data_IF_517341230880
#
_entry.id   IF_517341230880
#
_cell.length_a   1.000
_cell.length_b   1.000
_cell.length_c   1.000
_cell.angle_alpha   90.00
_cell.angle_beta   90.00
_cell.angle_gamma   90.00
#
_symmetry.space_group_name_H-M   'P 1'
#
loop_
_entity.id
_entity.type
_entity.pdbx_description
1 polymer ?
#
# COMPACT_ATOMS: atom_id res chain seq x y z
N UNK A 1 -1.96 64.84 59.09
CA UNK A 1 -0.68 64.42 59.90
C UNK A 1 -0.94 63.08 60.10
N UNK A 2 -0.31 62.25 59.48
CA UNK A 2 -0.11 60.41 59.36
C UNK A 2 1.32 60.22 59.11
N UNK A 3 2.63 60.64 59.47
CA UNK A 3 3.50 60.20 58.99
C UNK A 3 3.94 59.01 59.38
N UNK A 4 4.81 58.17 58.93
CA UNK A 4 5.15 56.88 58.37
C UNK A 4 6.82 55.78 58.82
N UNK A 5 7.04 54.69 58.26
CA UNK A 5 8.27 53.78 58.51
C UNK A 5 7.85 52.25 58.87
N UNK A 6 8.28 51.37 58.21
CA UNK A 6 8.76 50.25 58.53
C UNK A 6 10.22 49.93 59.50
N UNK A 7 10.91 48.82 59.37
CA UNK A 7 10.96 47.40 59.39
C UNK A 7 11.13 46.67 60.13
N UNK A 8 10.96 45.44 60.44
CA UNK A 8 11.89 44.17 60.70
C UNK A 8 12.37 43.96 62.49
N UNK A 9 11.84 42.43 63.10
CA UNK A 9 13.05 41.91 63.33
C UNK A 9 12.78 40.46 63.80
N UNK A 10 13.27 39.51 63.90
CA UNK A 10 13.39 38.17 64.41
C UNK A 10 12.80 37.50 65.00
N UNK A 11 12.33 36.40 65.58
CA UNK A 11 12.60 35.78 66.83
C UNK A 11 13.35 34.64 66.34
N UNK A 12 14.69 34.24 67.60
CA UNK A 12 15.15 33.24 68.39
C UNK A 12 14.07 32.77 69.62
N UNK A 13 14.34 31.35 69.08
CA UNK A 13 14.59 30.15 70.31
C UNK A 13 14.12 29.36 70.50
N UNK A 14 15.59 28.16 70.15
CA UNK A 14 15.36 26.59 70.44
C UNK A 14 15.37 26.01 71.20
N UNK A 15 13.81 24.99 71.31
CA UNK A 15 14.03 24.25 72.80
C UNK A 15 14.12 22.74 71.99
N UNK A 16 15.67 22.32 72.61
CA UNK A 16 15.71 20.95 72.81
C UNK A 16 15.02 19.60 72.32
N UNK A 17 15.55 19.01 71.83
CA UNK A 17 15.17 17.59 71.53
C UNK A 17 15.50 16.56 72.34
N UNK A 18 15.07 15.53 72.84
CA UNK A 18 14.89 14.21 73.60
C UNK A 18 14.95 13.09 72.60
N UNK A 19 16.08 12.92 72.69
CA UNK A 19 15.95 10.86 72.63
C UNK A 19 15.91 9.96 71.44
N UNK A 20 16.96 9.96 71.22
CA UNK A 20 17.01 8.13 70.45
C UNK A 20 16.56 7.73 69.48
N UNK A 21 17.60 7.43 68.53
CA UNK A 21 18.35 5.85 67.86
C UNK A 21 17.21 5.31 67.23
N UNK A 22 17.62 5.16 65.90
CA UNK A 22 17.10 4.46 64.79
C UNK A 22 18.77 4.40 63.95
N UNK A 23 18.43 3.40 63.03
CA UNK A 23 19.67 2.85 62.13
C UNK A 23 20.06 3.95 61.31
N UNK A 24 21.64 3.77 61.24
CA UNK A 24 22.16 4.76 60.22
C UNK A 24 21.28 4.56 58.77
N UNK A 25 21.08 5.68 58.32
CA UNK A 25 20.35 5.84 56.75
C UNK A 25 21.66 5.47 55.92
N UNK A 26 21.79 4.48 54.96
CA UNK A 26 22.72 4.62 53.87
C UNK A 26 22.83 5.80 53.07
N UNK A 27 23.36 7.02 52.54
CA UNK A 27 24.04 8.01 51.92
C UNK A 27 23.07 7.74 50.30
N UNK A 28 21.97 8.84 50.62
CA UNK A 28 21.54 9.49 49.31
C UNK A 28 22.56 10.38 49.02
N UNK A 29 23.21 10.01 47.47
CA UNK A 29 24.21 10.58 46.94
C UNK A 29 24.16 9.92 45.60
N UNK A 30 22.91 9.92 45.23
CA UNK A 30 23.21 9.06 43.37
C UNK A 30 21.81 9.79 42.72
N UNK A 31 20.77 11.04 43.23
CA UNK A 31 20.35 11.21 42.02
C UNK A 31 20.73 11.58 40.72
N UNK A 32 20.38 9.98 40.18
CA UNK A 32 21.36 10.24 38.28
C UNK A 32 20.52 11.78 37.95
N UNK A 33 22.01 12.83 37.71
CA UNK A 33 21.13 13.55 36.61
C UNK A 33 20.27 13.46 35.81
N UNK A 34 19.46 14.36 35.13
CA UNK A 34 18.46 14.56 34.20
C UNK A 34 18.98 14.66 32.77
N UNK A 35 20.78 14.33 32.87
CA UNK A 35 21.22 14.49 31.52
C UNK A 35 21.81 13.17 30.82
N UNK A 36 21.04 12.12 30.93
CA UNK A 36 20.94 10.69 30.00
C UNK A 36 20.96 10.58 29.12
N UNK A 37 19.42 11.24 28.58
CA UNK A 37 19.06 11.56 27.33
C UNK A 37 19.48 12.74 26.69
N UNK A 38 20.81 13.02 26.92
CA UNK A 38 21.43 14.19 25.82
C UNK A 38 22.44 12.87 24.46
N UNK A 39 21.95 12.52 23.56
CA UNK A 39 22.86 12.45 22.16
C UNK A 39 22.75 10.72 22.12
N UNK A 40 22.08 10.07 21.94
CA UNK A 40 21.93 9.04 21.08
C UNK A 40 21.73 9.92 19.26
N UNK A 41 23.04 9.82 19.05
CA UNK A 41 23.27 10.33 17.72
C UNK A 41 22.16 8.94 17.20
N UNK A 42 20.90 9.64 16.37
CA UNK A 42 20.97 8.59 15.17
C UNK A 42 21.56 8.53 14.32
N UNK A 43 21.93 7.52 14.02
CA UNK A 43 22.94 7.27 12.71
C UNK A 43 22.25 8.00 11.31
N UNK A 44 22.91 8.91 10.73
CA UNK A 44 22.22 9.20 9.61
C UNK A 44 22.01 7.86 8.82
N UNK A 45 20.97 8.39 8.08
CA UNK A 45 20.25 7.48 7.48
C UNK A 45 21.07 6.68 6.23
N UNK A 46 21.39 5.35 5.99
CA UNK A 46 22.05 5.11 4.27
C UNK A 46 21.02 5.33 3.41
N UNK A 47 21.05 6.80 2.77
CA UNK A 47 20.70 7.31 1.93
C UNK A 47 21.05 6.55 0.31
N UNK A 48 20.47 5.37 -0.16
CA UNK A 48 21.36 4.88 -1.22
C UNK A 48 19.80 4.72 -1.75
N UNK A 49 19.67 4.72 -3.09
CA UNK A 49 18.82 4.52 -4.03
C UNK A 49 17.99 2.81 -3.79
N UNK A 50 17.02 2.55 -3.44
CA UNK A 50 16.68 0.92 -3.59
C UNK A 50 17.03 0.83 -5.19
N UNK A 51 17.24 -0.59 -5.39
CA UNK A 51 17.33 -1.35 -6.40
C UNK A 51 15.74 -1.24 -6.76
N UNK A 52 15.27 -1.46 -8.31
CA UNK A 52 14.48 -1.85 -8.72
C UNK A 52 13.98 -3.37 -8.31
N UNK A 53 12.92 -3.68 -7.48
CA UNK A 53 12.45 -5.08 -7.58
C UNK A 53 12.88 -5.77 -9.19
N UNK A 54 13.44 -7.04 -8.42
CA UNK A 54 14.16 -7.70 -9.86
C UNK A 54 12.86 -8.29 -10.67
N UNK A 55 13.12 -7.70 -11.91
CA UNK A 55 11.99 -8.44 -12.97
C UNK A 55 11.64 -9.85 -12.58
N UNK A 56 11.03 -10.33 -12.75
CA UNK A 56 10.74 -12.40 -13.06
C UNK A 56 11.28 -12.58 -14.09
N UNK A 57 12.40 -13.53 -13.82
CA UNK A 57 13.13 -13.98 -14.87
C UNK A 57 12.42 -14.57 -16.03
N UNK A 58 12.24 -13.78 -17.49
CA UNK A 58 11.67 -15.02 -18.56
C UNK A 58 11.39 -16.29 -17.92
N UNK A 59 10.24 -16.83 -18.19
CA UNK A 59 10.49 -18.14 -17.60
C UNK A 59 11.03 -18.82 -18.21
N UNK A 60 11.80 -19.56 -19.13
CA UNK A 60 12.81 -20.08 -19.96
C UNK A 60 11.62 -21.58 -20.78
N UNK A 61 11.48 -20.78 -21.35
CA UNK A 61 10.76 -22.19 -22.36
C UNK A 61 11.25 -23.39 -22.34
N UNK A 62 11.03 -24.03 -21.51
CA UNK A 62 11.71 -25.59 -21.63
C UNK A 62 11.20 -26.16 -23.16
N UNK A 63 12.44 -27.25 -23.38
CA UNK A 63 12.18 -26.79 -24.53
C UNK A 63 11.54 -28.22 -25.03
N UNK A 64 10.51 -28.24 -25.53
CA UNK A 64 10.02 -28.97 -25.94
C UNK A 64 10.13 -30.41 -26.34
N UNK A 65 9.39 -31.71 -26.22
CA UNK A 65 10.41 -32.92 -26.42
C UNK A 65 10.13 -33.15 -27.73
N UNK A 66 11.60 -33.05 -28.26
CA UNK A 66 12.47 -33.39 -29.27
C UNK A 66 11.69 -34.33 -30.15
N UNK A 67 10.52 -34.75 -30.97
CA UNK A 67 10.43 -35.77 -31.78
C UNK A 67 11.23 -36.77 -32.22
N UNK A 68 10.81 -37.86 -31.72
CA UNK A 68 11.20 -38.76 -32.41
C UNK A 68 10.84 -39.91 -33.85
N UNK A 69 11.19 -39.59 -34.77
CA UNK A 69 10.75 -40.06 -35.94
C UNK A 69 11.15 -41.90 -36.32
N UNK A 70 10.63 -42.75 -37.18
CA UNK A 70 10.87 -43.97 -37.10
C UNK A 70 11.55 -44.45 -37.46
N UNK A 71 11.59 -46.10 -37.18
CA UNK A 71 12.56 -46.98 -38.03
C UNK A 71 13.63 -48.02 -37.13
N UNK A 72 13.54 -48.98 -37.05
CA UNK A 72 13.39 -50.09 -37.65
C UNK A 72 13.75 -51.32 -37.13
N UNK A 73 13.23 -52.57 -37.65
CA UNK A 73 12.72 -54.23 -37.22
C UNK A 73 13.97 -54.41 -36.51
N UNK A 74 13.12 -55.81 -35.61
CA UNK A 74 13.43 -57.11 -35.93
C UNK A 74 12.98 -57.94 -34.65
N UNK A 75 11.76 -58.57 -34.82
CA UNK A 75 12.15 -60.36 -34.96
C UNK A 75 12.33 -60.97 -33.99
N UNK A 76 11.34 -61.66 -33.41
CA UNK A 76 11.38 -62.87 -32.39
C UNK A 76 10.28 -63.12 -31.55
N UNK A 77 9.06 -63.73 -31.70
CA UNK A 77 9.03 -65.15 -31.77
C UNK A 77 8.12 -65.84 -30.62
N UNK A 78 6.69 -66.27 -30.85
CA UNK A 78 6.05 -67.30 -30.14
C UNK A 78 5.65 -66.77 -28.74
N UNK A 79 4.11 -67.16 -28.36
CA UNK A 79 3.12 -68.22 -28.69
C UNK A 79 1.12 -68.28 -28.46
N UNK A 80 0.85 -68.79 -29.09
CA UNK A 80 -0.40 -69.05 -28.73
C UNK A 80 -0.83 -70.58 -28.28
N UNK A 81 -2.11 -70.07 -27.77
CA UNK A 81 -3.38 -71.50 -26.88
C UNK A 81 -4.52 -70.53 -26.70
N UNK A 82 -5.42 -71.23 -27.36
CA UNK A 82 -6.39 -71.75 -27.22
C UNK A 82 -7.57 -71.52 -26.57
N UNK A 83 -9.03 -71.41 -26.94
CA UNK A 83 -9.84 -72.18 -26.50
C UNK A 83 -11.29 -71.52 -27.49
N UNK A 84 -12.67 -72.32 -27.34
CA UNK A 84 -13.04 -72.12 -29.16
C UNK A 84 -14.66 -71.68 -29.10
N UNK A 85 -14.81 -72.20 -30.44
CA UNK A 85 -16.09 -72.11 -30.87
C UNK A 85 -17.75 -72.10 -30.29
N UNK A 86 -19.15 -71.40 -30.89
CA UNK A 86 -20.30 -71.97 -31.28
C UNK A 86 -20.61 -71.15 -32.60
N UNK A 87 -21.30 -72.41 -33.63
CA UNK A 87 -22.11 -71.58 -34.44
C UNK A 87 -23.27 -72.53 -34.33
N UNK A 88 -24.47 -72.05 -34.86
CA UNK A 88 -25.01 -72.52 -36.19
C UNK A 88 -26.47 -72.37 -35.26
N UNK A 89 -27.94 -71.96 -35.88
CA UNK A 89 -28.92 -72.58 -36.63
C UNK A 89 -29.59 -71.21 -37.05
N UNK A 90 -30.04 -71.36 -38.23
CA UNK A 90 -31.53 -71.41 -39.53
C UNK A 90 -32.59 -70.46 -39.16
N UNK A 91 -32.96 -69.87 -40.09
CA UNK A 91 -33.98 -69.48 -40.66
C UNK A 91 -35.39 -69.29 -40.28
N UNK A 92 -36.23 -67.98 -40.73
CA UNK A 92 -37.40 -67.79 -40.47
C UNK A 92 -38.32 -68.44 -42.01
N UNK A 93 -39.32 -68.60 -42.03
CA UNK A 93 -40.33 -68.80 -43.42
C UNK A 93 -41.25 -67.45 -43.21
N UNK A 94 -42.03 -66.72 -44.17
CA UNK A 94 -42.77 -65.86 -44.53
C UNK A 94 -44.29 -66.59 -44.09
N UNK A 95 -45.02 -65.83 -44.16
CA UNK A 95 -45.90 -64.88 -45.44
C UNK A 95 -46.52 -63.86 -45.11
N UNK A 96 -47.17 -62.90 -46.73
CA UNK A 96 -47.55 -62.07 -46.93
C UNK A 96 -48.49 -61.19 -46.39
N UNK A 97 -48.44 -59.81 -46.29
CA UNK A 97 -49.34 -58.29 -46.66
C UNK A 97 -50.76 -58.68 -46.59
N UNK A 98 -51.80 -57.52 -46.08
CA UNK A 98 -51.92 -56.56 -47.25
C UNK A 98 -52.40 -55.41 -46.79
N UNK A 99 -51.96 -53.97 -47.56
CA UNK A 99 -52.18 -53.07 -47.50
C UNK A 99 -53.02 -52.33 -46.76
N UNK A 100 -53.08 -51.20 -46.01
CA UNK A 100 -53.84 -50.34 -45.95
C UNK A 100 -53.23 -48.45 -45.69
N UNK A 101 -53.99 -47.65 -46.29
CA UNK A 101 -53.12 -46.30 -46.31
C UNK A 101 -53.31 -45.14 -45.20
N UNK A 102 -52.70 -44.21 -44.81
CA UNK A 102 -52.64 -43.13 -43.92
C UNK A 102 -52.23 -43.34 -42.37
N UNK A 103 -51.07 -42.84 -42.29
CA UNK A 103 -51.14 -40.89 -42.50
C UNK A 103 -51.30 -40.67 -40.88
N UNK A 104 -50.11 -40.60 -40.59
CA UNK A 104 -49.93 -39.69 -38.81
C UNK A 104 -49.10 -39.88 -37.78
N UNK A 105 -48.39 -38.84 -37.96
CA UNK A 105 -47.41 -39.08 -36.53
C UNK A 105 -46.26 -39.85 -36.40
N UNK A 106 -45.20 -39.75 -36.64
CA UNK A 106 -43.49 -40.43 -36.33
C UNK A 106 -43.09 -39.56 -35.22
N UNK A 107 -42.65 -39.33 -33.77
CA UNK A 107 -42.13 -39.40 -33.14
C UNK A 107 -40.49 -39.64 -33.28
N UNK A 108 -39.87 -39.40 -33.23
CA UNK A 108 -38.30 -39.22 -32.46
C UNK A 108 -36.88 -38.89 -33.44
N UNK A 109 -35.79 -38.85 -33.07
CA UNK A 109 -34.98 -38.83 -32.12
C UNK A 109 -33.96 -37.69 -32.32
N UNK A 110 -33.82 -37.76 -30.99
CA UNK A 110 -32.83 -36.50 -29.89
C UNK A 110 -31.37 -35.78 -30.95
N UNK A 111 -30.96 -34.72 -30.50
CA UNK A 111 -29.77 -33.88 -30.74
C UNK A 111 -28.88 -33.38 -31.82
N UNK A 112 -28.85 -32.16 -31.86
CA UNK A 112 -27.73 -31.50 -32.73
C UNK A 112 -27.62 -30.28 -32.32
N UNK A 113 -27.10 -29.97 -30.91
CA UNK A 113 -26.86 -28.83 -30.93
C UNK A 113 -25.31 -28.51 -31.13
N UNK A 114 -24.42 -28.09 -32.28
CA UNK A 114 -23.76 -27.97 -32.69
C UNK A 114 -23.49 -26.54 -33.86
N UNK A 115 -23.58 -25.37 -33.87
CA UNK A 115 -22.41 -24.45 -34.59
C UNK A 115 -22.27 -23.36 -33.77
N UNK A 116 -22.64 -23.33 -32.20
CA UNK A 116 -21.61 -21.96 -31.43
C UNK A 116 -20.51 -22.03 -31.21
N UNK A 117 -20.00 -23.82 -30.73
CA UNK A 117 -18.72 -23.90 -30.83
C UNK A 117 -17.41 -23.61 -31.27
N UNK A 118 -17.54 -24.08 -32.87
CA UNK A 118 -16.51 -23.72 -33.88
C UNK A 118 -16.40 -22.30 -34.27
N UNK A 119 -17.70 -21.30 -33.96
CA UNK A 119 -17.42 -19.98 -34.51
C UNK A 119 -16.78 -19.30 -33.71
N UNK A 120 -17.24 -19.57 -32.03
CA UNK A 120 -15.92 -18.94 -30.86
C UNK A 120 -14.64 -18.91 -31.31
N UNK A 121 -13.92 -20.33 -31.87
CA UNK A 121 -12.78 -21.08 -31.97
C UNK A 121 -12.12 -19.72 -33.44
N UNK A 122 -12.59 -19.63 -34.14
CA UNK A 122 -12.07 -18.59 -35.26
C UNK A 122 -11.82 -16.94 -35.11
N UNK A 123 -13.31 -16.51 -34.24
CA UNK A 123 -12.86 -15.37 -33.84
C UNK A 123 -11.69 -14.71 -32.98
N UNK A 124 -11.48 -15.86 -31.91
CA UNK A 124 -10.22 -15.95 -31.15
C UNK A 124 -8.95 -16.12 -32.07
N UNK A 125 -8.61 -16.30 -33.17
CA UNK A 125 -7.74 -16.93 -34.31
C UNK A 125 -7.56 -15.65 -35.04
N UNK A 126 -8.29 -14.81 -35.05
CA UNK A 126 -8.24 -13.67 -36.07
C UNK A 126 -7.87 -12.31 -35.48
N UNK A 127 -8.24 -12.09 -34.04
CA UNK A 127 -7.42 -11.15 -33.07
C UNK A 127 -6.36 -11.38 -32.98
N UNK A 128 -5.36 -12.50 -33.24
CA UNK A 128 -4.04 -12.58 -33.01
C UNK A 128 -3.28 -11.72 -33.69
N UNK A 129 -3.46 -11.38 -34.77
CA UNK A 129 -2.88 -11.19 -36.38
C UNK A 129 -2.17 -9.58 -36.28
N UNK A 130 -3.76 -8.75 -35.83
CA UNK A 130 -3.27 -7.59 -35.73
C UNK A 130 -2.40 -6.81 -34.68
N UNK A 131 -1.95 -7.26 -34.30
CA UNK A 131 -0.51 -6.88 -32.93
C UNK A 131 0.89 -6.95 -33.82
N UNK A 132 1.40 -7.26 -34.82
CA UNK A 132 2.39 -7.39 -34.88
C UNK A 132 2.31 -6.01 -36.11
N UNK A 133 2.56 -5.25 -35.26
CA UNK A 133 3.14 -3.49 -35.81
C UNK A 133 4.71 -3.53 -34.72
N UNK A 134 5.70 -3.14 -35.86
CA UNK A 134 7.12 -3.50 -35.63
C UNK A 134 7.42 -2.88 -34.45
N UNK A 135 9.12 -3.79 -34.12
CA UNK A 135 9.43 -2.69 -32.88
C UNK A 135 9.75 -1.16 -32.55
N UNK A 136 8.90 -0.70 -31.71
CA UNK A 136 9.38 0.43 -31.74
C UNK A 136 10.67 0.71 -30.99
N UNK A 137 11.57 1.65 -30.75
CA UNK A 137 12.78 2.12 -30.13
C UNK A 137 11.93 1.95 -28.49
N UNK A 138 13.46 0.99 -28.01
CA UNK A 138 12.62 0.29 -27.13
C UNK A 138 12.26 1.63 -25.65
N UNK A 139 10.55 1.24 -25.95
CA UNK A 139 10.45 2.34 -25.15
C UNK A 139 10.82 2.43 -23.24
N UNK A 140 11.09 3.76 -23.09
CA UNK A 140 11.74 3.63 -21.73
C UNK A 140 10.56 3.18 -20.35
N UNK A 141 11.05 2.10 -20.20
CA UNK A 141 10.01 1.66 -19.23
C UNK A 141 9.95 1.85 -17.87
N UNK A 142 9.24 1.77 -17.14
CA UNK A 142 9.53 2.67 -15.63
C UNK A 142 10.62 1.98 -15.18
N UNK A 143 11.19 0.70 -15.06
CA UNK A 143 11.72 -0.45 -14.79
C UNK A 143 13.37 0.26 -15.01
N UNK A 144 14.09 0.56 -16.22
CA UNK A 144 14.67 0.99 -16.85
C UNK A 144 15.00 2.79 -16.90
N UNK A 145 13.92 3.75 -16.34
CA UNK A 145 14.13 4.38 -15.97
C UNK A 145 14.36 4.62 -14.70
N UNK A 146 14.09 4.17 -13.86
CA UNK A 146 14.68 3.60 -12.76
C UNK A 146 15.68 3.51 -12.20
N UNK A 147 16.44 2.54 -13.01
CA UNK A 147 17.76 2.40 -13.16
C UNK A 147 18.71 3.29 -13.26
N UNK A 148 18.35 3.84 -14.53
CA UNK A 148 18.66 5.73 -14.77
C UNK A 148 18.75 6.39 -14.03
N UNK A 149 17.52 6.62 -13.00
CA UNK A 149 17.88 7.62 -12.01
C UNK A 149 18.39 7.37 -10.86
N UNK A 150 18.54 6.00 -10.86
CA UNK A 150 19.38 5.89 -9.68
C UNK A 150 20.76 6.15 -9.61
N UNK A 151 20.98 5.71 -11.32
CA UNK A 151 22.41 6.43 -11.16
C UNK A 151 22.57 7.14 -11.74
N UNK A 152 21.88 8.37 -12.06
CA UNK A 152 22.40 9.74 -11.40
C UNK A 152 22.41 9.97 -9.94
N UNK A 153 21.64 9.39 -9.14
CA UNK A 153 21.82 10.07 -7.80
C UNK A 153 22.78 8.92 -7.40
N UNK A 154 23.52 7.61 -7.70
CA UNK A 154 24.75 7.74 -7.17
C UNK A 154 25.54 8.18 -7.64
N UNK A 155 26.03 9.33 -9.16
CA UNK A 155 26.69 10.41 -9.44
C UNK A 155 26.54 11.69 -8.47
N UNK A 156 25.72 11.64 -7.77
CA UNK A 156 25.39 12.97 -6.96
C UNK A 156 24.85 13.88 -7.83
N UNK A 157 24.37 13.70 -8.90
CA UNK A 157 23.31 14.34 -9.48
C UNK A 157 21.59 14.25 -9.42
N UNK A 158 21.91 14.71 -7.83
CA UNK A 158 20.28 15.07 -6.86
C UNK A 158 19.57 15.46 -7.89
N UNK A 159 19.47 16.81 -8.72
CA UNK A 159 18.77 17.11 -9.28
C UNK A 159 18.27 16.75 -10.62
N UNK A 160 18.79 15.84 -11.30
CA UNK A 160 18.37 14.90 -12.58
C UNK A 160 18.27 13.73 -11.73
N UNK A 161 18.48 13.32 -10.85
CA UNK A 161 17.81 12.18 -10.34
C UNK A 161 16.13 12.33 -9.66
N UNK A 162 16.28 13.36 -9.43
CA UNK A 162 14.69 13.84 -8.88
C UNK A 162 13.87 14.18 -9.94
N UNK A 163 14.35 14.56 -11.25
CA UNK A 163 13.68 15.63 -12.28
C UNK A 163 13.12 13.49 -12.85
N UNK A 164 14.26 12.73 -13.20
CA UNK A 164 14.19 11.10 -13.31
C UNK A 164 12.52 10.49 -12.47
N UNK A 165 13.11 10.55 -10.94
CA UNK A 165 11.93 9.65 -10.38
C UNK A 165 10.49 10.46 -10.51
N UNK A 166 10.81 11.74 -10.67
CA UNK A 166 8.90 12.42 -10.99
C UNK A 166 8.75 12.03 -12.25
N UNK A 167 9.47 11.83 -12.87
CA UNK A 167 8.81 11.32 -14.38
C UNK A 167 8.08 9.95 -14.52
N UNK A 168 9.17 9.52 -13.74
CA UNK A 168 8.67 7.45 -13.47
C UNK A 168 7.35 8.12 -12.37
N UNK A 169 7.15 8.34 -11.60
CA UNK A 169 5.87 9.15 -10.56
C UNK A 169 4.91 9.54 -11.66
N UNK A 170 4.64 9.89 -12.66
CA UNK A 170 3.74 10.53 -13.64
C UNK A 170 2.92 8.98 -14.21
N UNK A 171 4.12 7.99 -14.30
CA UNK A 171 3.83 6.97 -15.35
C UNK A 171 2.61 6.21 -13.90
N UNK A 172 3.91 5.68 -13.08
CA UNK A 172 3.35 5.15 -11.84
C UNK A 172 3.16 5.99 -10.52
N UNK A 173 1.97 6.70 -10.02
CA UNK A 173 1.94 6.95 -8.68
C UNK A 173 2.21 6.80 -7.62
N UNK A 174 1.77 5.45 -7.51
CA UNK A 174 1.62 4.39 -6.46
C UNK A 174 2.96 3.61 -6.12
N UNK A 175 4.45 4.46 -6.91
CA UNK A 175 5.18 3.48 -6.53
C UNK A 175 5.99 3.91 -5.34
N UNK A 176 5.99 3.25 -3.45
CA UNK A 176 6.65 3.80 -2.35
C UNK A 176 8.02 3.66 -2.52
N UNK A 177 8.87 2.97 -3.04
CA UNK A 177 10.45 2.50 -3.90
C UNK A 177 10.94 4.12 -4.39
N UNK A 178 9.89 4.39 -5.78
CA UNK A 178 10.59 6.25 -6.32
C UNK A 178 10.32 6.83 -5.14
N UNK A 179 8.85 6.99 -4.49
CA UNK A 179 8.47 8.05 -3.22
C UNK A 179 10.08 8.57 -2.85
N UNK A 180 10.37 7.29 -2.19
CA UNK A 180 11.62 7.12 -1.17
C UNK A 180 12.76 7.45 -1.44
N UNK A 181 13.18 6.96 -3.07
CA UNK A 181 14.34 7.65 -3.28
C UNK A 181 14.16 9.10 -4.11
N UNK A 182 13.10 9.50 -4.78
CA UNK A 182 13.12 10.75 -4.96
C UNK A 182 13.11 11.83 -3.43
N UNK A 183 12.60 10.96 -2.18
CA UNK A 183 12.89 11.78 -0.81
C UNK A 183 14.37 11.45 -0.54
N UNK A 184 14.99 10.87 -0.54
CA UNK A 184 16.81 10.82 -0.39
C UNK A 184 17.20 11.69 -1.41
N UNK A 185 17.02 11.89 -2.74
CA UNK A 185 17.18 12.75 -3.65
C UNK A 185 17.28 14.56 -3.35
N UNK A 186 16.19 14.45 -2.97
CA UNK A 186 15.92 16.10 -2.28
C UNK A 186 16.23 16.07 -1.04
N UNK A 187 16.71 15.19 -0.13
CA UNK A 187 17.75 15.37 0.95
C UNK A 187 18.57 15.69 0.77
N UNK A 188 19.44 14.82 -0.19
CA UNK A 188 20.98 15.07 -0.51
C UNK A 188 21.18 16.56 -1.05
N UNK A 189 19.90 17.03 -1.92
CA UNK A 189 20.02 17.88 -2.78
C UNK A 189 20.31 19.29 -2.02
N UNK A 190 20.44 19.31 -0.79
CA UNK A 190 20.89 20.38 0.24
C UNK A 190 20.04 21.88 -0.07
N UNK A 191 19.20 21.81 -1.04
CA UNK A 191 18.33 23.25 -1.70
C UNK A 191 17.75 23.69 -0.86
N UNK A 192 17.10 25.34 -0.68
CA UNK A 192 16.41 26.00 0.28
C UNK A 192 15.14 25.30 0.11
N UNK A 193 14.25 24.71 0.89
CA UNK A 193 12.65 23.64 0.77
C UNK A 193 13.52 22.06 0.42
N UNK A 194 14.22 21.93 -0.28
CA UNK A 194 14.53 20.76 -0.05
C UNK A 194 13.68 19.64 1.17
N UNK A 195 14.34 19.93 2.25
CA UNK A 195 13.85 18.84 3.19
C UNK A 195 12.48 19.08 3.33
N UNK A 196 11.59 19.76 3.19
CA UNK A 196 10.32 19.78 3.39
C UNK A 196 9.92 18.69 1.64
N UNK A 197 9.81 19.15 0.37
CA UNK A 197 10.16 18.23 0.04
C UNK A 197 10.18 16.91 -0.18
N UNK A 198 11.46 16.36 1.10
CA UNK A 198 11.87 15.06 0.64
C UNK A 198 10.64 14.59 2.18
N UNK A 199 10.05 15.21 3.50
CA UNK A 199 9.69 14.58 4.11
C UNK A 199 8.45 14.38 3.51
N UNK A 200 7.87 15.28 2.47
CA UNK A 200 6.55 14.68 1.69
C UNK A 200 6.44 13.37 0.88
N UNK A 201 7.63 13.39 0.25
CA UNK A 201 7.88 12.15 -0.45
C UNK A 201 7.95 10.74 0.48
N UNK A 202 8.99 10.67 1.55
CA UNK A 202 8.94 10.34 2.45
C UNK A 202 7.52 9.38 3.09
N UNK A 203 6.36 10.67 3.48
CA UNK A 203 5.26 10.24 4.08
C UNK A 203 4.41 9.46 2.72
N UNK A 204 4.83 9.98 1.47
CA UNK A 204 3.88 9.22 0.49
C UNK A 204 4.38 7.72 0.40
N UNK A 205 5.94 7.60 0.63
CA UNK A 205 6.15 6.16 0.52
C UNK A 205 5.84 5.30 2.17
N UNK A 206 5.24 5.95 3.14
CA UNK A 206 5.47 5.47 4.33
C UNK A 206 3.74 5.14 4.12
N UNK A 207 2.52 6.03 3.64
CA UNK A 207 1.32 5.50 3.70
C UNK A 207 1.01 4.40 2.51
N UNK A 208 1.99 4.46 1.50
CA UNK A 208 2.43 3.13 0.34
C UNK A 208 2.84 1.87 1.24
N UNK A 209 4.04 1.95 1.91
CA UNK A 209 4.48 0.82 2.66
C UNK A 209 5.32 0.83 3.87
N UNK A 210 4.03 1.60 5.02
CA UNK A 210 4.50 1.75 6.05
C UNK A 210 5.11 1.09 6.99
N UNK A 211 5.29 -0.22 6.38
CA UNK A 211 6.26 -1.86 6.80
C UNK A 211 7.74 -1.53 6.85
N UNK A 212 7.93 -0.41 6.16
CA UNK A 212 9.37 -0.66 5.74
C UNK A 212 10.11 0.10 6.65
N UNK A 213 11.70 -0.59 6.97
CA UNK A 213 12.29 0.07 7.92
C UNK A 213 13.07 1.07 7.38
N UNK A 214 13.21 1.13 6.23
CA UNK A 214 14.18 2.37 5.74
C UNK A 214 13.63 3.37 5.90
N UNK A 215 12.02 3.51 5.04
CA UNK A 215 11.34 4.25 4.93
C UNK A 215 10.82 5.17 6.10
N UNK A 216 10.45 4.01 7.06
CA UNK A 216 10.42 4.73 8.53
C UNK A 216 11.80 5.70 9.38
N UNK A 217 12.48 4.96 9.34
CA UNK A 217 14.06 5.38 9.61
C UNK A 217 14.36 6.71 9.10
N UNK A 218 14.28 6.88 7.99
CA UNK A 218 14.43 8.11 6.72
C UNK A 218 13.28 9.61 7.32
N UNK A 219 12.16 8.73 6.97
CA UNK A 219 11.04 9.63 7.59
C UNK A 219 10.97 10.39 8.97
N UNK A 220 11.72 9.37 9.81
CA UNK A 220 12.13 9.66 11.64
C UNK A 220 13.39 10.75 11.24
N UNK A 221 14.47 10.59 10.48
CA UNK A 221 15.46 11.55 10.75
C UNK A 221 15.34 12.55 10.08
N UNK A 222 14.32 12.70 8.85
CA UNK A 222 13.94 13.99 8.09
C UNK A 222 13.20 14.89 9.08
N UNK A 223 11.80 14.37 9.69
CA UNK A 223 11.21 14.60 10.99
C UNK A 223 11.98 15.66 11.75
N UNK A 224 12.67 14.68 12.10
CA UNK A 224 13.50 15.32 13.34
C UNK A 224 14.48 16.50 13.02
N UNK A 225 14.75 16.46 11.57
CA UNK A 225 15.91 17.64 11.73
C UNK A 225 15.11 18.82 11.25
N UNK A 226 13.66 18.57 11.02
CA UNK A 226 12.25 19.75 10.77
C UNK A 226 12.37 19.94 12.31
N UNK A 227 12.41 19.45 13.20
CA UNK A 227 11.57 19.47 14.77
C UNK A 227 10.42 18.87 14.61
N UNK A 228 9.77 18.28 13.50
CA UNK A 228 8.57 17.33 13.89
C UNK A 228 8.71 16.20 14.36
N UNK A 229 7.58 15.56 15.13
CA UNK A 229 7.69 14.06 15.04
C UNK A 229 7.19 13.09 14.34
N UNK A 230 7.13 12.31 14.34
CA UNK A 230 6.60 10.93 13.25
C UNK A 230 5.15 10.89 14.09
N UNK A 231 5.27 10.53 15.05
CA UNK A 231 3.87 10.46 16.08
C UNK A 231 3.22 12.07 16.37
N UNK A 232 2.02 11.94 15.57
CA UNK A 232 1.67 13.47 16.64
C UNK A 232 1.33 13.15 17.93
N UNK A 233 1.65 14.69 18.63
CA UNK A 233 1.43 14.58 19.88
C UNK A 233 -0.28 14.61 20.34
N UNK A 234 0.08 13.65 21.46
CA UNK A 234 -1.33 12.95 22.05
C UNK A 234 -1.97 11.94 21.25
N UNK A 235 -1.38 11.14 20.45
CA UNK A 235 -1.41 9.68 20.20
C UNK A 235 -0.55 8.82 21.01
N UNK A 236 -1.33 8.05 21.45
CA UNK A 236 0.04 7.03 22.20
C UNK A 236 0.72 6.34 20.86
N UNK A 237 1.57 5.67 21.25
CA UNK A 237 2.54 5.00 19.84
C UNK A 237 1.71 3.55 19.38
N UNK A 238 1.52 2.84 20.43
CA UNK A 238 0.78 1.72 19.89
C UNK A 238 -0.58 1.93 19.18
N UNK A 239 -0.94 2.76 19.26
CA UNK A 239 -2.46 3.64 18.19
C UNK A 239 -1.95 3.71 17.28
N UNK A 240 -1.17 4.39 16.99
CA UNK A 240 -0.33 4.61 15.22
C UNK A 240 0.11 3.85 14.74
N UNK A 241 0.77 2.89 15.33
CA UNK A 241 1.54 1.63 14.83
C UNK A 241 0.42 0.78 14.23
N UNK A 242 -0.23 0.88 15.24
CA UNK A 242 -1.71 -0.27 15.11
C UNK A 242 -2.59 0.51 14.07
N UNK A 243 -2.86 1.16 13.68
CA UNK A 243 -3.35 2.92 12.51
C UNK A 243 -2.71 1.97 11.26
N UNK A 244 -1.76 2.67 11.08
CA UNK A 244 -0.97 2.26 10.21
C UNK A 244 -0.48 0.87 9.92
N UNK A 245 -0.83 -0.09 10.58
CA UNK A 245 -0.03 -1.87 10.46
C UNK A 245 -0.38 -1.70 8.96
N UNK A 246 -1.00 -1.97 8.48
CA UNK A 246 -1.75 -2.24 6.51
C UNK A 246 -1.20 -0.97 6.13
N UNK A 247 -1.13 -0.86 4.58
CA UNK A 247 -1.65 0.12 3.77
C UNK A 247 -2.67 0.17 3.47
N UNK A 248 -2.60 1.55 2.75
CA UNK A 248 -4.34 1.80 2.00
C UNK A 248 -4.58 0.35 1.44
N UNK A 249 -3.92 0.20 0.27
CA UNK A 249 -4.21 -1.17 -0.79
C UNK A 249 -4.15 -1.97 0.27
N UNK A 250 -3.72 -2.56 1.01
CA UNK A 250 -3.69 -4.13 1.88
C UNK A 250 -5.63 -4.21 2.57
N UNK A 251 -6.00 -2.92 2.89
CA UNK A 251 -7.44 -2.51 3.64
C UNK A 251 -7.86 -3.00 2.87
N UNK A 252 -7.92 -2.31 1.36
CA UNK A 252 -9.08 -2.66 0.35
C UNK A 252 -9.01 -4.19 -0.01
N UNK A 253 -8.05 -4.35 -0.33
CA UNK A 253 -7.75 -6.19 -0.77
C UNK A 253 -8.71 -6.69 0.49
N UNK A 254 -8.59 -6.52 2.01
CA UNK A 254 -9.37 -7.30 3.18
C UNK A 254 -10.45 -6.87 2.69
N UNK A 255 -10.87 -6.29 2.38
CA UNK A 255 -12.58 -5.22 2.77
C UNK A 255 -13.11 -6.20 1.47
N UNK A 256 -12.31 -6.12 -0.12
CA UNK A 256 -13.10 -6.79 -1.44
C UNK A 256 -12.92 -8.30 -0.94
N UNK A 257 -11.93 -8.90 -0.54
CA UNK A 257 -12.14 -10.09 -0.12
C UNK A 257 -13.17 -10.91 1.21
N UNK A 258 -13.40 -9.68 1.89
CA UNK A 258 -14.31 -10.26 2.77
C UNK A 258 -15.98 -9.95 2.33
N UNK A 259 -15.78 -9.33 1.01
CA UNK A 259 -17.23 -8.75 0.50
C UNK A 259 -17.36 -10.35 -0.36
N UNK A 260 -16.53 -10.69 -1.04
CA UNK A 260 -16.91 -11.89 -1.54
C UNK A 260 -16.85 -12.80 -1.09
N UNK A 261 -16.22 -13.34 -0.13
CA UNK A 261 -16.57 -14.73 0.79
C UNK A 261 -18.06 -14.33 2.08
N UNK A 262 -18.41 -13.50 1.60
CA UNK A 262 -19.56 -13.05 2.34
C UNK A 262 -20.86 -13.38 1.04
N UNK A 263 -20.91 -13.14 -0.11
CA UNK A 263 -21.35 -13.11 -0.84
C UNK A 263 -21.67 -15.25 -1.51
N UNK A 264 -19.94 -16.03 -1.27
CA UNK A 264 -20.10 -17.67 -1.33
C UNK A 264 -20.88 -17.84 -0.32
N UNK A 265 -20.67 -17.84 0.88
CA UNK A 265 -20.91 -18.22 2.07
C UNK A 265 -22.73 -17.96 2.36
N UNK A 266 -23.16 -17.17 2.06
CA UNK A 266 -24.86 -16.25 1.58
C UNK A 266 -25.24 -17.43 0.36
N UNK A 267 -24.46 -17.55 -0.63
CA UNK A 267 -24.93 -18.43 -1.68
C UNK A 267 -25.09 -20.39 -1.04
N UNK A 268 -24.34 -20.57 -0.43
CA UNK A 268 -23.99 -21.97 0.27
C UNK A 268 -24.96 -22.13 1.06
N UNK A 269 -25.15 -21.06 1.79
CA UNK A 269 -26.27 -21.15 3.23
C UNK A 269 -27.98 -21.51 2.02
N UNK A 270 -28.00 -20.96 0.63
CA UNK A 270 -29.11 -20.56 0.15
C UNK A 270 -29.09 -22.07 -0.28
N UNK A 271 -28.30 -22.85 -0.98
CA UNK A 271 -28.16 -24.14 -1.62
C UNK A 271 -28.16 -25.32 -0.78
N UNK A 272 -27.14 -25.27 0.20
CA UNK A 272 -26.88 -26.65 1.24
C UNK A 272 -27.62 -26.32 2.19
N UNK A 273 -28.97 -26.67 2.43
CA UNK A 273 -29.11 -26.68 3.90
C UNK A 273 -29.07 -27.28 4.95
N UNK A 274 -27.95 -28.16 4.93
CA UNK A 274 -27.49 -29.40 5.40
C UNK A 274 -26.45 -28.66 6.33
N UNK A 275 -25.78 -27.78 5.95
CA UNK A 275 -24.61 -26.89 6.35
C UNK A 275 -24.74 -25.54 7.13
N UNK A 276 -25.79 -25.34 6.56
CA UNK A 276 -26.43 -23.97 7.28
C UNK A 276 -26.22 -23.34 8.99
N UNK A 277 -26.46 -24.04 9.62
CA UNK A 277 -26.00 -24.06 10.67
C UNK A 277 -24.17 -23.66 11.20
N UNK A 278 -23.52 -24.49 10.39
CA UNK A 278 -22.39 -24.13 10.19
C UNK A 278 -21.47 -23.20 9.58
N UNK A 279 -22.35 -22.53 8.25
CA UNK A 279 -21.88 -21.71 7.26
C UNK A 279 -22.16 -20.29 7.74
N UNK A 280 -23.79 -20.03 8.69
CA UNK A 280 -23.89 -18.78 9.05
C UNK A 280 -23.55 -18.39 10.52
N UNK A 281 -22.61 -18.66 11.22
CA UNK A 281 -21.44 -17.88 11.85
C UNK A 281 -20.29 -17.67 11.37
N UNK A 282 -19.63 -18.21 10.05
CA UNK A 282 -19.03 -17.70 9.40
C UNK A 282 -19.30 -16.96 8.07
N UNK A 283 -20.77 -16.70 8.00
CA UNK A 283 -21.30 -15.61 7.41
C UNK A 283 -21.30 -14.33 7.92
N UNK A 284 -21.37 -14.35 9.34
CA UNK A 284 -21.66 -13.63 9.99
C UNK A 284 -19.96 -12.66 10.45
N UNK A 285 -19.22 -13.81 10.75
CA UNK A 285 -17.88 -13.21 10.51
C UNK A 285 -17.21 -12.39 9.38
N UNK A 286 -17.58 -13.44 8.49
CA UNK A 286 -17.47 -12.72 7.22
C UNK A 286 -18.11 -11.42 6.60
N UNK A 287 -19.06 -10.97 7.16
CA UNK A 287 -19.65 -9.63 7.40
C UNK A 287 -19.49 -8.53 8.06
N UNK A 288 -19.01 -9.17 9.37
CA UNK A 288 -18.75 -8.08 10.31
C UNK A 288 -17.22 -7.22 9.81
N UNK A 289 -16.42 -8.83 9.27
CA UNK A 289 -14.69 -8.60 8.71
C UNK A 289 -14.87 -7.94 7.38
N UNK A 290 -15.82 -7.52 6.48
CA UNK A 290 -16.14 -6.82 5.45
C UNK A 290 -16.62 -5.52 6.37
N UNK A 291 -17.25 -5.72 7.11
CA UNK A 291 -18.04 -4.16 7.77
C UNK A 291 -16.59 -3.63 8.60
N UNK A 292 -16.12 -4.20 9.06
CA UNK A 292 -15.08 -3.03 10.23
C UNK A 292 -13.41 -3.04 9.23
N UNK A 293 -13.19 -3.99 8.30
CA UNK A 293 -12.31 -3.18 6.83
C UNK A 293 -12.87 -2.17 6.03
N UNK A 294 -13.71 -2.19 5.92
CA UNK A 294 -14.80 -0.92 5.08
C UNK A 294 -15.06 0.07 6.48
N UNK A 295 -14.73 0.24 7.35
CA UNK A 295 -14.93 0.93 8.10
C UNK A 295 -13.44 1.55 8.59
N UNK A 296 -12.48 0.71 8.15
CA UNK A 296 -11.53 1.08 9.06
C UNK A 296 -10.33 1.90 7.74
N UNK A 297 -10.91 1.22 6.64
CA UNK A 297 -10.10 1.96 5.06
C UNK A 297 -10.92 2.83 5.11
N UNK A 298 -12.22 3.42 4.97
CA UNK A 298 -13.43 4.19 4.80
C UNK A 298 -12.56 5.49 5.83
N UNK A 299 -12.88 5.25 7.23
CA UNK A 299 -11.88 5.98 8.21
C UNK A 299 -10.59 6.45 7.47
N UNK A 300 -9.73 6.22 6.92
CA UNK A 300 -8.12 6.36 6.51
C UNK A 300 -8.63 7.30 5.32
N UNK A 301 -9.50 6.35 4.25
CA UNK A 301 -9.66 7.83 3.18
C UNK A 301 -10.28 9.19 4.04
N UNK A 302 -11.57 8.95 4.57
CA UNK A 302 -12.51 9.79 5.29
C UNK A 302 -11.62 10.99 5.73
N UNK A 303 -11.16 10.14 7.04
CA UNK A 303 -10.23 11.09 8.25
C UNK A 303 -8.47 11.20 8.05
N UNK A 304 -8.21 10.95 6.33
CA UNK A 304 -7.19 11.91 6.41
C UNK A 304 -7.30 13.40 6.81
N UNK A 305 -6.99 13.62 7.77
CA UNK A 305 -6.64 14.89 8.92
C UNK A 305 -6.60 15.94 7.83
N UNK A 306 -7.75 16.90 7.11
CA UNK A 306 -7.58 17.80 5.73
C UNK A 306 -6.41 17.37 4.55
N UNK A 307 -6.39 16.21 3.68
CA UNK A 307 -5.35 16.65 2.65
C UNK A 307 -4.17 17.18 3.43
N UNK A 308 -3.20 16.21 4.29
CA UNK A 308 -2.12 16.52 4.32
C UNK A 308 -0.89 17.08 3.70
N UNK A 309 -0.35 18.03 3.89
CA UNK A 309 0.90 18.87 3.14
C UNK A 309 1.93 19.12 3.69
N UNK A 310 2.87 19.47 3.51
CA UNK A 310 4.35 19.84 4.18
C UNK A 310 4.41 20.64 3.39
N UNK A 311 4.82 22.03 4.01
CA UNK A 311 5.78 22.41 3.96
C UNK A 311 6.95 22.79 3.30
N UNK A 312 7.29 23.05 1.52
CA UNK A 312 8.43 22.91 1.14
C UNK A 312 9.04 24.11 0.60
N UNK A 313 9.17 25.12 1.66
CA UNK A 313 10.00 26.34 1.64
C UNK A 313 10.13 26.26 2.72
N UNK A 314 11.91 26.87 2.82
CA UNK A 314 12.46 26.99 3.87
C UNK A 314 11.66 27.84 5.04
N UNK A 315 11.16 29.05 4.72
CA UNK A 315 9.93 29.47 5.80
C UNK A 315 8.93 30.19 4.99
N UNK A 316 7.70 29.60 5.09
CA UNK A 316 6.53 29.98 4.17
C UNK A 316 6.05 31.26 5.26
N UNK A 317 5.73 32.50 5.27
CA UNK A 317 4.28 33.34 5.37
C UNK A 317 3.26 33.30 5.44
N UNK A 318 2.45 32.31 6.50
CA UNK A 318 0.99 32.43 6.31
C UNK A 318 0.68 33.34 6.52
N UNK A 319 -0.68 33.65 6.08
CA UNK A 319 -0.92 35.04 5.93
C UNK A 319 -2.73 34.72 6.70
N UNK A 320 -3.23 36.74 6.89
CA UNK A 320 -4.62 36.17 7.46
C UNK A 320 -5.65 35.90 6.30
N UNK A 321 -5.84 35.89 4.96
CA UNK A 321 -6.23 36.31 3.79
C UNK A 321 -5.47 35.40 2.41
N UNK A 322 -6.29 35.27 1.34
CA UNK A 322 -6.05 35.39 0.37
C UNK A 322 -5.06 36.05 -0.47
N UNK A 323 -3.99 36.13 -0.43
CA UNK A 323 -3.11 37.08 -1.07
C UNK A 323 -2.09 37.97 -0.31
N UNK A 324 -0.97 38.90 -1.08
CA UNK A 324 0.21 39.52 -0.23
C UNK A 324 -0.59 40.46 0.01
N UNK A 325 -2.12 40.76 0.09
CA UNK A 325 -2.50 42.03 0.70
C UNK A 325 -2.55 42.15 1.94
N UNK A 326 -2.25 40.91 2.63
CA UNK A 326 -2.89 40.27 3.93
C UNK A 326 -2.19 40.66 4.90
N UNK A 327 -2.42 40.94 6.25
CA UNK A 327 -1.01 40.55 7.05
C UNK A 327 -0.66 39.14 7.13
N UNK A 328 0.80 38.94 7.53
CA UNK A 328 1.44 37.60 8.38
C UNK A 328 1.50 37.11 9.29
N UNK A 329 0.46 36.54 9.61
CA UNK A 329 -0.17 36.18 11.19
C UNK A 329 0.75 35.18 11.71
N UNK A 330 1.19 34.42 11.40
CA UNK A 330 2.82 33.73 11.49
C UNK A 330 3.63 32.93 10.68
N UNK A 331 4.73 32.07 10.47
CA UNK A 331 5.61 31.82 9.93
C UNK A 331 5.51 30.15 10.25
N UNK A 332 5.95 29.47 9.33
CA UNK A 332 5.84 28.26 9.05
C UNK A 332 7.12 27.21 8.55
N UNK A 333 8.22 27.13 9.01
CA UNK A 333 9.41 26.11 8.69
C UNK A 333 9.00 24.90 7.93
N UNK A 334 10.14 24.84 7.44
CA UNK A 334 10.09 23.85 5.90
C UNK A 334 9.93 22.55 7.06
N UNK A 335 9.20 21.44 6.23
CA UNK A 335 8.65 20.11 7.21
C UNK A 335 7.46 19.92 8.42
N UNK A 336 6.72 21.34 8.13
CA UNK A 336 5.54 21.40 8.68
C UNK A 336 4.49 20.71 7.86
N UNK A 337 4.17 19.68 8.65
CA UNK A 337 2.67 18.87 8.78
C UNK A 337 1.85 20.14 8.70
N UNK A 338 1.05 20.35 7.97
CA UNK A 338 -0.60 21.55 7.37
C UNK A 338 -0.99 20.32 7.38
N UNK A 339 -2.78 20.57 7.43
CA UNK A 339 -3.95 20.26 7.04
C UNK A 339 -4.49 21.02 5.55
N UNK A 340 -4.77 21.04 4.50
CA UNK A 340 -5.40 21.99 3.47
C UNK A 340 -6.96 22.23 4.18
N UNK A 341 -7.21 23.16 4.20
CA UNK A 341 -8.83 23.54 4.44
C UNK A 341 -9.81 24.09 3.30
N UNK A 342 -9.43 24.86 2.69
CA UNK A 342 -9.50 25.75 1.26
C UNK A 342 -8.54 26.48 0.06
N UNK A 343 -9.26 26.59 -1.09
CA UNK A 343 -8.23 26.63 -2.16
C UNK A 343 -9.07 27.66 -3.03
N UNK A 344 -8.38 28.59 -2.94
CA UNK A 344 -9.16 30.32 -3.48
C UNK A 344 -7.79 30.62 -4.63
N UNK A 345 -7.39 30.44 -5.89
CA UNK A 345 -6.87 30.95 -6.70
C UNK A 345 -5.58 30.00 -6.30
N UNK A 346 -4.28 30.99 -5.96
CA UNK A 346 -2.85 30.52 -6.17
C UNK A 346 -3.04 30.42 -4.14
N UNK A 347 -3.51 30.59 -3.51
CA UNK A 347 -3.82 30.37 -2.03
C UNK A 347 -4.49 29.58 -1.68
N UNK A 348 -4.18 28.70 -0.51
CA UNK A 348 -4.33 28.01 0.37
C UNK A 348 -4.54 28.06 1.90
N UNK A 349 -5.70 28.06 2.04
CA UNK A 349 -5.73 27.84 3.67
C UNK A 349 -5.46 26.48 4.43
N UNK A 350 -4.63 26.71 5.12
CA UNK A 350 -4.33 25.72 5.94
C UNK A 350 -4.50 25.83 7.36
N UNK A 351 -4.60 24.68 8.08
CA UNK A 351 -4.48 24.78 9.70
C UNK A 351 -3.27 23.93 9.99
N UNK A 352 -2.81 24.50 11.09
CA UNK A 352 -1.76 23.73 11.83
C UNK A 352 -2.88 23.00 13.19
N UNK A 353 -2.65 21.90 13.19
CA UNK A 353 -3.48 20.92 13.86
C UNK A 353 -2.42 21.00 15.77
N UNK A 354 -1.34 21.06 15.29
CA UNK A 354 -0.97 21.08 17.16
C UNK A 354 -1.15 22.66 17.48
N UNK A 355 -1.43 23.58 16.78
CA UNK A 355 -1.32 25.10 17.21
C UNK A 355 -3.39 25.66 17.30
N UNK A 356 -3.63 25.51 16.38
CA UNK A 356 -5.42 25.18 16.40
C UNK A 356 -5.03 26.54 15.66
N UNK A 357 -4.35 27.27 15.27
CA UNK A 357 -4.45 28.11 14.40
C UNK A 357 -4.53 27.89 12.79
N UNK A 358 -5.02 28.87 12.18
CA UNK A 358 -5.09 28.97 10.49
C UNK A 358 -5.14 29.97 10.13
N UNK A 359 -4.25 29.91 8.53
CA UNK A 359 -4.29 31.14 7.88
C UNK A 359 -3.82 30.69 6.30
N UNK A 360 -3.64 31.33 5.46
CA UNK A 360 -3.62 31.33 4.11
C UNK A 360 -2.05 31.30 3.68
N UNK A 361 -1.59 29.79 2.72
CA UNK A 361 -0.18 30.00 2.09
C UNK A 361 -0.11 30.12 0.64
N UNK A 362 0.79 30.21 0.15
CA UNK A 362 1.00 30.31 -1.36
C UNK A 362 0.83 28.49 -2.04
N UNK A 363 -0.06 28.65 -2.79
CA UNK A 363 0.03 26.97 -3.29
C UNK A 363 1.66 26.07 -3.76
N UNK A 364 1.76 27.38 -4.10
CA UNK A 364 3.31 26.64 -4.77
C UNK A 364 4.69 25.94 -3.67
N UNK A 365 4.82 27.10 -1.88
CA UNK A 365 5.07 26.57 -0.93
C UNK A 365 4.52 25.75 -0.07
N UNK A 366 3.76 24.62 -0.51
CA UNK A 366 3.17 23.17 -0.35
C UNK A 366 3.51 22.30 -1.27
N UNK A 367 4.02 21.11 -0.52
CA UNK A 367 3.83 19.90 -1.21
C UNK A 367 2.59 19.11 -0.77
N UNK A 368 2.00 18.60 -2.13
CA UNK A 368 0.72 17.60 -0.92
C UNK A 368 1.44 16.14 -1.12
N UNK A 369 0.91 15.58 0.01
CA UNK A 369 0.71 14.11 0.50
C UNK A 369 0.03 13.39 -0.12
#
# INVERSE_FOLDING_TARGET
MAGPRRPGQEPQANTRGALRTGPPARHADDLGSPDGLSGRQVRPPRLRAHPAPSPRPPEAERPGPAGRAPGTAQAGVERAGTLPLRSGRDLPRRPLQPRRRGGGAGAGPRRGAAPVRTLLAAALLAGAAAFAQGDPAPARTPERGLTEANALYEAADYEGAAAAYKWILEQNPESPTVHYNLGNAYFRQGKPGSLGRAIACYLRAFELQPRDSDIRHNLEFALRRAGEPLIPAGVPPALFIAYHALSGLELAALHWFWYWAALLLLALCAVQERWRPSLLPLLVAAVLAWAGFGSWWGFREATGLSRPAVVAVEEAEVRSGPGTNFPVAFKAPQGRRVSRLESKGDWIEIGLPKEGLKGWIAADALEKI
#
